data_IF_791486609508
#
_entry.id   IF_791486609508
#
_cell.length_a   1.000
_cell.length_b   1.000
_cell.length_c   1.000
_cell.angle_alpha   90.00
_cell.angle_beta   90.00
_cell.angle_gamma   90.00
#
_symmetry.space_group_name_H-M   'P 1'
#
loop_
_entity.id
_entity.type
_entity.pdbx_description
1 polymer ?
#
# COMPACT_ATOMS: atom_id res chain seq x y z
N UNK A 1 4.00 35.00 -4.73
CA UNK A 1 4.35 33.98 -5.80
C UNK A 1 4.26 32.83 -5.62
N UNK A 2 3.09 31.80 -6.41
CA UNK A 2 3.09 30.56 -5.88
C UNK A 2 4.16 29.50 -6.78
N UNK A 3 5.13 29.06 -5.52
CA UNK A 3 6.40 28.72 -6.22
C UNK A 3 5.99 26.64 -6.67
N UNK A 4 5.93 26.34 -7.89
CA UNK A 4 5.60 25.13 -7.80
C UNK A 4 6.77 24.32 -7.46
N UNK A 5 7.21 23.53 -6.05
CA UNK A 5 8.07 22.52 -6.50
C UNK A 5 7.57 21.50 -7.19
N UNK A 6 8.53 20.18 -7.27
CA UNK A 6 8.89 19.21 -8.23
C UNK A 6 9.79 18.05 -7.65
N UNK A 7 9.50 17.13 -7.43
CA UNK A 7 10.50 15.71 -7.01
C UNK A 7 10.97 15.05 -7.85
N UNK A 8 11.65 14.70 -8.68
CA UNK A 8 11.92 13.18 -9.34
C UNK A 8 12.42 12.21 -8.25
N UNK A 9 11.54 10.85 -8.39
CA UNK A 9 11.96 10.15 -7.09
C UNK A 9 11.85 8.88 -8.41
N UNK A 10 12.72 7.81 -8.02
CA UNK A 10 13.41 6.53 -8.42
C UNK A 10 12.17 5.37 -7.52
N UNK A 11 11.42 5.07 -7.88
CA UNK A 11 10.74 4.15 -6.77
C UNK A 11 11.21 2.62 -7.04
N UNK A 12 11.32 2.10 -5.63
CA UNK A 12 11.87 0.51 -5.39
C UNK A 12 10.95 -0.18 -4.40
N UNK A 13 10.11 -1.05 -4.80
CA UNK A 13 9.24 -1.58 -4.08
C UNK A 13 9.82 -3.13 -3.34
N UNK A 14 9.63 -2.95 -2.16
CA UNK A 14 10.34 -3.95 -1.37
C UNK A 14 9.42 -4.82 -0.04
N UNK A 15 9.27 -6.50 -0.46
CA UNK A 15 8.53 -7.24 0.53
C UNK A 15 8.85 -6.76 2.37
N UNK A 16 10.14 -6.27 2.44
CA UNK A 16 10.68 -5.95 4.01
C UNK A 16 11.49 -5.12 4.09
N UNK A 17 11.39 -4.48 5.05
CA UNK A 17 12.84 -3.19 5.03
C UNK A 17 13.88 -3.47 5.58
N UNK A 18 14.43 -4.38 5.94
CA UNK A 18 15.75 -4.99 5.96
C UNK A 18 16.36 -5.51 4.73
N UNK A 19 15.86 -6.06 3.34
CA UNK A 19 16.05 -6.65 1.82
C UNK A 19 17.09 -5.06 1.89
N UNK A 20 17.54 -5.50 0.68
CA UNK A 20 18.46 -4.65 0.08
C UNK A 20 17.77 -3.69 -1.00
N UNK A 21 17.90 -2.19 -1.38
CA UNK A 21 17.31 -1.69 -2.50
C UNK A 21 17.63 -2.41 -3.44
N UNK A 22 18.95 -2.74 -3.79
CA UNK A 22 18.84 -3.89 -5.01
C UNK A 22 18.37 -5.23 -5.07
N UNK A 23 17.38 -5.51 -4.07
CA UNK A 23 16.63 -7.11 -4.33
C UNK A 23 15.53 -6.02 -4.56
N UNK A 24 15.41 -5.22 -4.36
CA UNK A 24 14.02 -4.64 -4.77
C UNK A 24 13.18 -4.68 -6.25
N UNK A 25 12.16 -4.72 -6.62
CA UNK A 25 12.12 -3.72 -8.25
C UNK A 25 11.82 -2.77 -8.04
N UNK A 26 12.66 -2.09 -9.24
CA UNK A 26 12.63 -0.25 -9.61
C UNK A 26 11.61 -0.23 -10.55
N UNK A 27 10.65 0.62 -10.21
CA UNK A 27 9.97 0.93 -10.72
C UNK A 27 10.62 2.36 -11.96
N UNK A 28 9.69 2.61 -13.26
CA UNK A 28 10.13 4.53 -13.65
C UNK A 28 10.39 4.83 -12.74
N UNK A 29 11.07 6.01 -13.58
CA UNK A 29 10.91 7.24 -12.47
C UNK A 29 9.46 8.05 -12.66
N UNK A 30 9.35 8.57 -11.54
CA UNK A 30 8.39 9.61 -11.80
C UNK A 30 8.73 11.30 -11.26
N UNK A 31 8.14 12.04 -11.65
CA UNK A 31 7.96 13.43 -11.44
C UNK A 31 6.61 14.05 -10.60
N UNK A 32 7.01 13.94 -9.51
CA UNK A 32 5.50 14.76 -8.52
C UNK A 32 5.69 15.90 -8.61
N UNK A 33 4.74 16.98 -8.30
CA UNK A 33 4.74 18.36 -8.45
C UNK A 33 3.33 19.29 -7.84
N UNK A 34 3.97 19.95 -7.56
CA UNK A 34 2.52 20.80 -6.39
C UNK A 34 3.12 21.90 -5.45
N UNK A 35 2.74 22.48 -5.33
CA UNK A 35 2.57 24.04 -4.30
C UNK A 35 2.76 24.29 -3.03
N UNK A 36 3.09 22.82 -2.44
CA UNK A 36 3.32 21.84 -0.91
C UNK A 36 3.84 20.80 -1.15
N UNK A 37 4.74 20.56 -0.07
CA UNK A 37 5.04 18.60 0.25
C UNK A 37 3.93 18.20 0.10
N UNK A 38 2.79 18.64 1.12
CA UNK A 38 1.25 17.75 0.88
C UNK A 38 0.65 17.12 -0.11
N UNK A 39 0.94 18.79 -1.51
CA UNK A 39 0.51 17.91 -2.61
C UNK A 39 1.50 16.77 -3.73
N UNK A 40 2.83 17.09 -3.39
CA UNK A 40 3.67 15.91 -3.79
C UNK A 40 3.68 15.08 -3.32
N UNK A 41 3.33 14.59 -1.80
CA UNK A 41 2.69 13.64 -1.35
C UNK A 41 1.50 12.99 -1.12
N UNK A 42 0.59 13.64 -1.81
CA UNK A 42 -0.77 13.03 -2.49
C UNK A 42 -0.99 12.45 -3.89
N UNK A 43 0.33 13.42 -4.90
CA UNK A 43 0.86 12.57 -6.09
C UNK A 43 1.32 11.56 -5.90
N UNK A 44 2.55 11.42 -5.24
CA UNK A 44 3.20 10.48 -5.06
C UNK A 44 2.10 9.45 -5.09
N UNK A 45 1.11 9.30 -3.85
CA UNK A 45 0.72 8.38 -2.83
C UNK A 45 -0.90 7.75 -3.95
N UNK A 46 -0.96 8.69 -4.88
CA UNK A 46 -2.17 7.86 -6.01
C UNK A 46 -1.31 7.81 -6.97
N UNK A 47 -0.45 7.75 -7.34
CA UNK A 47 0.84 6.82 -7.87
C UNK A 47 1.12 5.55 -7.40
N UNK A 48 1.29 5.47 -6.18
CA UNK A 48 2.05 4.54 -5.62
C UNK A 48 1.22 3.68 -4.60
N UNK A 49 -0.39 4.27 -4.25
CA UNK A 49 -0.95 3.32 -3.36
C UNK A 49 -1.32 2.02 -4.05
N UNK A 50 -1.55 2.01 -5.17
CA UNK A 50 -1.91 0.75 -5.61
C UNK A 50 -1.33 -0.55 -5.61
N UNK A 51 0.13 -0.26 -5.59
CA UNK A 51 1.88 -1.19 -5.05
C UNK A 51 1.45 -1.50 -3.94
N UNK A 52 1.13 -1.02 -2.87
CA UNK A 52 0.66 -1.11 -1.48
C UNK A 52 -0.12 -2.74 -1.27
N UNK A 53 0.11 -3.70 -1.31
CA UNK A 53 -1.05 -4.44 -0.73
C UNK A 53 -1.83 -4.67 0.38
N UNK A 54 -1.26 -3.91 1.02
CA UNK A 54 -1.98 -4.03 2.47
C UNK A 54 -0.81 -3.14 3.74
N UNK A 55 -1.30 -3.47 4.82
CA UNK A 55 -0.50 -2.89 5.88
C UNK A 55 -0.62 -3.59 6.90
N UNK A 56 0.27 -4.04 7.25
CA UNK A 56 0.61 -5.27 8.26
C UNK A 56 0.72 -4.73 9.44
N UNK A 57 -0.38 -5.21 10.72
CA UNK A 57 -0.54 -5.02 11.53
C UNK A 57 -0.02 -5.97 12.77
N UNK A 58 0.54 -5.62 13.86
CA UNK A 58 0.37 -6.28 14.92
C UNK A 58 0.62 -5.69 16.04
N UNK A 59 -0.69 -6.73 16.55
CA UNK A 59 -1.14 -6.14 18.01
C UNK A 59 -0.71 -6.29 19.37
N UNK A 60 -0.74 -6.54 20.50
CA UNK A 60 -0.02 -6.77 21.59
C UNK A 60 -0.36 -8.09 22.05
N UNK A 61 -0.99 -8.99 21.50
CA UNK A 61 -1.16 -10.19 21.06
C UNK A 61 -0.39 -10.91 20.46
N UNK A 62 0.31 -10.56 19.60
CA UNK A 62 1.30 -11.04 18.61
C UNK A 62 0.69 -11.52 17.22
N UNK A 63 -0.84 -10.96 17.50
CA UNK A 63 -2.08 -11.20 16.24
C UNK A 63 -1.27 -10.52 14.71
N UNK A 64 -1.03 -11.12 13.53
CA UNK A 64 -1.10 -10.43 12.43
C UNK A 64 -2.29 -9.86 11.88
N UNK A 65 -2.75 -8.87 11.23
CA UNK A 65 -3.89 -8.51 10.71
C UNK A 65 -3.30 -7.22 9.44
N UNK A 66 -4.02 -7.38 8.73
CA UNK A 66 -4.52 -6.20 7.00
C UNK A 66 -5.11 -5.20 7.45
N UNK A 67 -4.24 -4.16 7.41
CA UNK A 67 -5.11 -2.96 7.13
C UNK A 67 -5.17 -2.12 6.12
N UNK A 68 -6.09 -1.54 4.98
CA UNK A 68 -6.12 -0.70 3.91
C UNK A 68 -5.19 0.18 4.51
N UNK A 69 -4.31 0.44 3.75
CA UNK A 69 -3.53 1.68 4.02
C UNK A 69 -4.41 2.91 3.44
N UNK A 70 -4.08 4.54 4.33
CA UNK A 70 -4.77 5.69 3.85
C UNK A 70 -3.32 6.46 3.70
N UNK A 71 -3.66 7.98 3.05
CA UNK A 71 -2.32 8.55 3.00
C UNK A 71 -1.68 8.86 4.47
N UNK A 72 -2.97 8.71 5.40
CA UNK A 72 -2.20 8.99 6.75
C UNK A 72 -1.07 8.14 7.30
N UNK A 73 -0.83 7.05 6.71
CA UNK A 73 0.10 5.78 6.88
C UNK A 73 0.90 5.97 5.71
N UNK A 74 0.84 7.11 5.07
CA UNK A 74 2.24 7.24 4.30
C UNK A 74 3.79 6.79 4.99
N UNK A 75 3.86 7.31 6.02
CA UNK A 75 5.47 7.05 7.00
C UNK A 75 5.45 5.32 7.08
N UNK A 76 4.99 4.90 7.18
CA UNK A 76 4.47 3.40 7.31
C UNK A 76 4.96 2.56 6.02
N UNK A 77 4.29 3.08 5.00
CA UNK A 77 4.21 2.05 3.81
C UNK A 77 5.36 2.24 2.98
N UNK A 78 5.79 4.00 2.74
CA UNK A 78 6.63 4.43 1.68
C UNK A 78 7.91 5.36 2.83
N UNK A 79 8.55 5.28 1.73
CA UNK A 79 10.46 6.07 2.71
C UNK A 79 11.20 6.72 1.40
N UNK A 80 11.71 8.14 2.23
CA UNK A 80 12.12 8.59 1.12
C UNK A 80 13.83 8.34 1.38
N UNK A 81 14.42 8.52 0.45
CA UNK A 81 15.99 7.51 0.73
C UNK A 81 16.67 8.78 -0.45
N UNK A 82 17.74 9.57 0.21
CA UNK A 82 18.50 10.36 -0.34
C UNK A 82 20.02 9.99 -0.58
N UNK A 83 21.17 9.39 -0.96
CA UNK A 83 22.09 8.78 -1.03
C UNK A 83 22.54 7.66 -0.08
N UNK A 84 21.43 6.91 -0.07
CA UNK A 84 21.08 5.72 0.65
C UNK A 84 20.42 6.18 2.31
N UNK A 85 20.88 7.16 2.30
CA UNK A 85 20.13 7.75 3.99
C UNK A 85 18.71 8.42 3.74
N UNK A 86 18.41 7.59 5.26
CA UNK A 86 16.09 8.00 5.63
C UNK A 86 16.27 8.95 5.35
N UNK A 87 15.42 9.60 4.68
CA UNK A 87 14.92 10.92 4.77
C UNK A 87 13.89 10.98 6.20
N UNK A 88 13.95 11.65 6.98
CA UNK A 88 13.52 11.82 8.04
C UNK A 88 12.32 12.79 7.80
N UNK A 89 10.96 12.04 8.13
CA UNK A 89 9.74 12.40 7.73
C UNK A 89 9.04 13.55 8.54
N UNK A 90 9.62 13.43 9.82
CA UNK A 90 9.28 14.36 10.87
C UNK A 90 9.17 15.30 10.44
N UNK A 91 9.81 16.42 9.74
CA UNK A 91 9.83 17.93 9.39
C UNK A 91 8.74 18.30 8.91
N UNK A 92 8.88 19.45 9.26
CA UNK A 92 7.51 20.70 8.88
C UNK A 92 7.60 21.05 7.62
N UNK A 93 6.51 22.03 7.23
CA UNK A 93 6.84 21.95 5.84
C UNK A 93 7.48 23.45 5.50
N UNK A 94 7.93 24.20 6.31
CA UNK A 94 9.65 25.19 5.93
C UNK A 94 10.35 24.16 5.54
N UNK A 95 10.71 22.87 6.38
CA UNK A 95 12.04 21.99 6.01
C UNK A 95 11.45 21.69 4.99
N UNK A 96 10.45 20.73 5.06
CA UNK A 96 10.30 20.14 4.01
C UNK A 96 10.52 21.16 2.28
N UNK A 97 9.89 22.02 2.35
CA UNK A 97 9.93 23.20 1.28
C UNK A 97 11.77 23.55 0.94
N UNK A 98 12.34 23.82 2.09
CA UNK A 98 14.07 23.74 1.89
C UNK A 98 14.46 22.82 1.52
N UNK A 99 14.22 21.28 1.62
CA UNK A 99 14.55 20.04 1.24
C UNK A 99 14.23 19.86 -0.25
N UNK A 100 12.73 20.31 -0.76
CA UNK A 100 12.41 19.81 -2.36
C UNK A 100 13.53 21.47 -3.08
N UNK A 101 13.68 22.35 -2.34
CA UNK A 101 14.38 23.31 -3.75
C UNK A 101 15.56 22.76 -3.71
N UNK A 102 16.46 22.27 -2.35
CA UNK A 102 17.81 21.65 -2.57
C UNK A 102 17.88 20.97 -3.06
N UNK A 103 16.64 19.95 -3.22
CA UNK A 103 17.08 18.19 -4.30
C UNK A 103 16.16 18.67 -5.43
N UNK A 104 16.10 19.58 -6.08
CA UNK A 104 15.45 20.02 -7.48
C UNK A 104 16.86 19.71 -8.38
N UNK A 105 15.96 18.39 -9.20
CA UNK A 105 16.54 18.12 -10.51
C UNK A 105 17.36 16.69 -9.85
N UNK A 106 17.68 16.33 -8.57
CA UNK A 106 17.80 15.25 -8.13
C UNK A 106 17.12 14.18 -7.74
N UNK A 107 17.73 12.86 -8.46
CA UNK A 107 16.46 11.79 -8.43
C UNK A 107 17.01 11.00 -6.83
N UNK A 108 15.56 11.15 -6.62
CA UNK A 108 15.60 10.97 -4.70
C UNK A 108 14.89 9.41 -4.60
N UNK A 109 15.62 8.06 -4.03
CA UNK A 109 14.97 6.51 -4.19
C UNK A 109 13.73 6.98 -3.37
N UNK A 110 12.56 6.55 -3.73
CA UNK A 110 11.22 6.41 -3.14
C UNK A 110 11.41 4.68 -2.92
N UNK A 111 11.21 4.02 -1.27
CA UNK A 111 10.87 3.00 -1.49
C UNK A 111 9.82 2.47 -1.01
N UNK A 112 9.00 1.86 -1.73
CA UNK A 112 7.76 1.13 -0.94
C UNK A 112 7.67 0.12 -0.52
N UNK A 113 6.96 -0.61 0.64
CA UNK A 113 7.15 -1.21 1.39
C UNK A 113 5.40 -1.99 0.78
N UNK A 114 5.78 -3.41 0.31
CA UNK A 114 4.37 -4.00 0.11
C UNK A 114 3.56 -4.48 0.92
N UNK A 115 3.87 -4.59 2.54
CA UNK A 115 2.67 -4.85 3.65
C UNK A 115 3.67 -3.95 4.63
N UNK A 116 4.02 -2.70 4.21
CA UNK A 116 4.57 -2.04 5.17
C UNK A 116 5.59 -1.71 5.64
N UNK A 117 5.99 -1.34 6.92
CA UNK A 117 7.23 -1.11 7.30
C UNK A 117 7.87 -1.90 8.62
N UNK A 118 6.13 -2.62 9.22
CA UNK A 118 5.82 -3.45 9.98
C UNK A 118 7.06 -4.64 10.30
N UNK A 119 6.94 -5.59 8.44
CA UNK A 119 7.71 -6.54 8.24
C UNK A 119 9.27 -6.04 8.38
N UNK A 120 9.73 -6.17 9.15
CA UNK A 120 11.40 -5.80 9.16
C UNK A 120 12.29 -6.62 8.19
N UNK A 121 11.84 -8.19 8.77
CA UNK A 121 12.49 -9.40 7.89
C UNK A 121 11.97 -10.81 7.21
N UNK A 122 12.36 -11.37 6.45
CA UNK A 122 12.19 -12.25 6.34
C UNK A 122 10.98 -13.21 6.43
N UNK A 123 11.69 -14.03 7.69
CA UNK A 123 10.84 -14.70 8.94
C UNK A 123 9.75 -14.06 9.34
N UNK A 124 9.47 -12.50 9.74
CA UNK A 124 8.23 -11.68 9.63
C UNK A 124 7.01 -11.75 8.61
N UNK A 125 7.83 -11.47 7.20
CA UNK A 125 6.97 -11.32 6.33
C UNK A 125 6.58 -12.99 5.79
N UNK A 126 7.32 -13.89 5.86
CA UNK A 126 6.62 -15.45 5.80
C UNK A 126 5.31 -15.91 7.31
N UNK A 127 6.00 -15.69 8.18
CA UNK A 127 5.03 -15.80 9.22
C UNK A 127 3.31 -14.74 9.34
N UNK A 128 3.44 -13.55 8.79
CA UNK A 128 2.47 -12.85 8.18
C UNK A 128 1.91 -13.14 7.16
N UNK A 129 2.58 -13.81 6.17
CA UNK A 129 1.76 -14.38 4.81
C UNK A 129 1.23 -15.91 5.19
N UNK A 130 1.53 -16.66 5.95
CA UNK A 130 0.56 -17.65 6.48
C UNK A 130 -0.07 -18.02 7.12
N UNK A 131 -0.22 -16.21 8.25
CA UNK A 131 -1.31 -16.40 9.51
C UNK A 131 -2.20 -14.93 8.64
N UNK A 132 -2.44 -14.20 7.44
CA UNK A 132 -2.92 -13.24 6.70
C UNK A 132 -3.30 -13.46 5.05
N UNK A 133 -2.13 -14.03 4.58
CA UNK A 133 -2.20 -13.93 2.97
C UNK A 133 -2.62 -15.32 2.60
N UNK A 134 -1.93 -16.46 2.58
CA UNK A 134 -2.45 -17.78 2.55
C UNK A 134 -4.01 -18.38 2.82
N UNK A 135 -4.39 -19.04 2.08
CA UNK A 135 -5.64 -19.75 2.46
C UNK A 135 -5.40 -20.65 3.52
N UNK A 136 -6.15 -20.52 4.74
CA UNK A 136 -6.65 -21.28 5.53
C UNK A 136 -6.54 -23.11 5.30
N UNK A 137 -7.18 -23.49 4.07
CA UNK A 137 -7.01 -24.49 3.76
C UNK A 137 -6.55 -24.82 2.32
N UNK A 138 -5.88 -25.58 1.92
CA UNK A 138 -5.14 -26.17 0.87
C UNK A 138 -5.59 -27.48 0.69
N UNK A 139 -5.92 -27.96 -0.39
CA UNK A 139 -6.16 -29.33 -0.56
C UNK A 139 -5.07 -30.07 -0.73
N UNK A 140 -4.97 -31.03 -0.84
CA UNK A 140 -3.87 -32.15 -1.04
C UNK A 140 -2.98 -32.11 -2.35
N UNK A 141 -3.76 -30.75 -2.87
CA UNK A 141 -2.71 -30.24 -4.52
C UNK A 141 -2.33 -29.02 -4.19
N UNK A 142 -2.79 -28.31 -3.28
CA UNK A 142 -1.85 -27.29 -2.63
C UNK A 142 -3.35 -25.78 -2.85
N UNK A 143 -4.17 -26.42 -4.18
CA UNK A 143 -5.58 -25.36 -4.32
C UNK A 143 -5.94 -25.10 -2.96
N UNK A 144 -6.60 -23.92 -3.08
CA UNK A 144 -7.23 -23.30 -2.69
C UNK A 144 -8.93 -23.64 -2.23
N UNK A 145 -9.20 -25.08 -0.76
CA UNK A 145 -10.27 -26.35 -1.35
C UNK A 145 -11.28 -25.33 -1.01
N UNK A 146 -11.97 -25.16 -2.35
CA UNK A 146 -13.22 -25.04 -2.69
C UNK A 146 -14.27 -24.90 -1.81
N UNK A 147 -14.53 -25.17 -0.49
CA UNK A 147 -15.08 -25.33 0.67
C UNK A 147 -14.52 -23.51 1.28
N UNK A 148 -13.95 -23.31 1.42
CA UNK A 148 -13.00 -22.10 2.28
C UNK A 148 -13.98 -20.81 1.12
N UNK A 149 -13.57 -21.19 -0.06
CA UNK A 149 -14.29 -19.84 -1.16
C UNK A 149 -15.54 -19.72 -0.66
N UNK A 150 -16.64 -20.84 -1.11
CA UNK A 150 -17.64 -21.00 -0.49
C UNK A 150 -18.44 -20.25 1.16
N UNK A 151 -17.65 -20.89 1.98
CA UNK A 151 -17.59 -20.36 3.36
C UNK A 151 -17.17 -18.43 3.32
N UNK A 152 -16.36 -18.07 2.30
CA UNK A 152 -15.68 -16.62 2.85
C UNK A 152 -16.80 -15.67 2.12
N UNK A 153 -16.98 -16.44 1.04
CA UNK A 153 -18.71 -15.85 0.03
C UNK A 153 -19.96 -15.86 0.97
N UNK A 154 -20.04 -16.89 1.37
CA UNK A 154 -21.51 -16.32 2.86
C UNK A 154 -20.83 -15.43 3.76
N UNK A 155 -19.58 -15.59 4.43
CA UNK A 155 -19.60 -14.36 5.35
C UNK A 155 -19.57 -13.18 4.93
N UNK A 156 -19.20 -12.85 3.71
CA UNK A 156 -19.23 -11.71 2.89
C UNK A 156 -20.34 -11.34 2.74
N UNK A 157 -21.59 -12.26 2.16
CA UNK A 157 -22.41 -11.74 2.13
C UNK A 157 -23.75 -11.89 3.46
N UNK A 158 -23.35 -12.32 4.40
CA UNK A 158 -23.95 -12.43 5.56
C UNK A 158 -23.54 -10.94 6.46
N UNK A 159 -22.29 -10.30 6.59
CA UNK A 159 -21.88 -9.44 6.77
C UNK A 159 -22.33 -7.83 5.79
N UNK A 160 -22.33 -7.93 4.73
CA UNK A 160 -23.19 -6.98 3.54
C UNK A 160 -24.35 -7.04 3.95
N UNK A 161 -25.13 -8.17 4.31
CA UNK A 161 -27.07 -7.75 4.24
C UNK A 161 -27.42 -7.35 5.86
N UNK A 162 -26.44 -7.34 6.81
CA UNK A 162 -26.10 -6.67 7.82
C UNK A 162 -26.14 -4.58 7.72
N UNK A 163 -25.53 -4.81 6.79
CA UNK A 163 -24.95 -3.25 6.57
C UNK A 163 -25.44 -2.71 5.29
N UNK A 164 -26.16 -2.84 4.07
CA UNK A 164 -26.96 -2.53 3.24
C UNK A 164 -28.00 -1.90 3.56
N UNK A 165 -28.34 -0.53 3.56
CA UNK A 165 -29.60 0.12 3.62
C UNK A 165 -29.72 0.01 1.98
N UNK A 166 -31.21 -0.39 1.46
CA UNK A 166 -31.51 -0.25 0.29
C UNK A 166 -31.67 1.43 -0.38
N UNK A 167 -32.47 2.42 0.60
CA UNK A 167 -32.82 3.57 0.45
C UNK A 167 -31.87 4.91 0.36
N UNK A 168 -30.68 4.49 0.70
CA UNK A 168 -29.56 5.40 0.73
C UNK A 168 -28.45 5.54 -0.67
N UNK A 169 -29.20 4.55 -2.22
CA UNK A 169 -28.15 4.48 -2.78
C UNK A 169 -28.62 4.75 -3.81
N UNK A 170 -29.43 5.34 -4.13
CA UNK A 170 -29.78 6.07 -5.66
C UNK A 170 -29.26 7.02 -6.48
N UNK A 171 -27.95 7.73 -5.65
CA UNK A 171 -27.45 8.60 -6.65
C UNK A 171 -25.69 8.71 -6.12
N UNK A 172 -24.92 7.72 -5.37
CA UNK A 172 -23.58 8.03 -4.75
C UNK A 172 -22.82 6.45 -5.38
N UNK A 173 -23.47 6.07 -5.76
CA UNK A 173 -22.97 4.26 -5.78
C UNK A 173 -22.59 3.53 -6.89
N UNK A 174 -22.53 4.07 -7.37
CA UNK A 174 -22.13 3.93 -9.48
C UNK A 174 -20.13 3.08 -9.54
N UNK A 175 -19.79 3.81 -8.24
CA UNK A 175 -18.47 4.05 -8.82
C UNK A 175 -17.26 3.03 -7.41
N UNK A 176 -18.31 2.59 -6.42
CA UNK A 176 -18.36 1.84 -5.44
C UNK A 176 -18.50 -0.01 -6.08
N UNK A 177 -19.64 0.12 -6.78
CA UNK A 177 -20.01 -0.97 -7.41
C UNK A 177 -18.63 -1.21 -8.39
N UNK A 178 -18.12 -0.10 -9.46
CA UNK A 178 -17.44 -0.58 -10.09
C UNK A 178 -15.79 -0.56 -9.83
N UNK A 179 -15.45 -0.79 -8.16
CA UNK A 179 -14.45 -0.77 -7.62
C UNK A 179 -14.40 -2.25 -7.08
N UNK A 180 -15.71 -3.08 -6.45
CA UNK A 180 -16.18 -3.85 -5.95
C UNK A 180 -15.84 -5.07 -7.04
N UNK A 181 -16.46 -4.94 -8.13
CA UNK A 181 -16.45 -5.25 -9.57
C UNK A 181 -14.89 -5.63 -10.18
N UNK A 182 -14.06 -4.59 -10.09
CA UNK A 182 -12.59 -4.66 -10.68
C UNK A 182 -11.82 -5.27 -9.29
N UNK A 183 -12.19 -5.58 -7.78
CA UNK A 183 -11.36 -6.41 -6.96
C UNK A 183 -11.95 -7.55 -6.85
N UNK A 184 -12.74 -7.70 -7.00
CA UNK A 184 -13.40 -9.36 -7.71
C UNK A 184 -12.60 -9.81 -9.71
N UNK A 185 -12.41 -8.48 -10.26
CA UNK A 185 -11.71 -9.61 -11.73
C UNK A 185 -10.04 -9.68 -11.10
N UNK A 186 -9.45 -8.98 -10.40
CA UNK A 186 -8.19 -9.26 -9.74
C UNK A 186 -8.08 -10.06 -9.07
N UNK A 187 -9.07 -10.80 -8.10
CA UNK A 187 -8.86 -11.83 -7.42
C UNK A 187 -9.30 -13.15 -8.00
N UNK A 188 -10.10 -12.86 -9.22
CA UNK A 188 -10.43 -14.13 -10.05
C UNK A 188 -9.65 -14.31 -10.78
N UNK A 189 -8.77 -13.22 -11.81
CA UNK A 189 -7.59 -13.82 -12.36
C UNK A 189 -6.79 -14.03 -12.07
N UNK A 190 -6.20 -14.06 -10.35
CA UNK A 190 -5.05 -14.32 -10.13
C UNK A 190 -4.58 -15.74 -9.49
N UNK A 191 -6.49 -15.92 -9.11
CA UNK A 191 -6.65 -17.49 -8.86
C UNK A 191 -7.06 -18.28 -10.23
N UNK A 192 -6.42 -18.49 -11.01
CA UNK A 192 -6.86 -19.32 -12.47
C UNK A 192 -5.11 -19.49 -12.71
#
# INVERSE_FOLDING_TARGET
>A
QNLLYQLLVRPVLKSTVGSRDSSGTTLSDFVATGSSFQEIMQGLWSAYSPRVKGRAVRDDDDTWSVVVPELSDWTRVMQFKHKKKVVDSSKNEREWRQWLVKRRGETITLVIFEYGSVIQRQQDHDAFTEACIRPHHTDRAGATAERSLRDVVRDLQTHWDSTFDAEQVVYKNISLVSRARRRWLWIVSHLV
#
